data_IF_864702102223
#
_entry.id   IF_864702102223
#
_cell.length_a   1.000
_cell.length_b   1.000
_cell.length_c   1.000
_cell.angle_alpha   90.00
_cell.angle_beta   90.00
_cell.angle_gamma   90.00
#
_symmetry.space_group_name_H-M   'P 1'
#
loop_
_entity.id
_entity.type
_entity.pdbx_description
1 polymer ?
#
# COMPACT_ATOMS: atom_id res chain seq x y z
N UNK A 1 14.77 -22.54 -33.85
CA UNK A 1 15.21 -21.79 -32.29
C UNK A 1 13.84 -20.94 -32.33
N UNK A 2 13.03 -21.67 -31.48
CA UNK A 2 11.60 -20.93 -30.70
C UNK A 2 12.28 -19.90 -29.93
N UNK A 3 11.53 -18.36 -30.74
CA UNK A 3 11.69 -17.41 -30.20
C UNK A 3 10.67 -17.62 -28.87
N UNK A 4 10.76 -17.25 -27.22
CA UNK A 4 10.52 -17.39 -26.30
C UNK A 4 8.98 -16.57 -25.39
N UNK A 5 9.53 -16.10 -26.67
CA UNK A 5 7.99 -14.91 -26.15
C UNK A 5 6.76 -14.96 -27.57
N UNK A 6 5.96 -15.62 -27.35
CA UNK A 6 4.55 -16.27 -27.76
C UNK A 6 3.56 -15.43 -27.24
N UNK A 7 2.14 -15.10 -27.74
CA UNK A 7 1.11 -14.17 -27.01
C UNK A 7 1.22 -15.03 -25.84
N UNK A 8 1.68 -16.19 -25.09
CA UNK A 8 1.32 -16.74 -23.90
C UNK A 8 2.06 -15.57 -22.57
N UNK A 9 3.47 -14.94 -22.76
CA UNK A 9 4.27 -14.39 -22.36
C UNK A 9 3.36 -12.74 -21.88
N UNK A 10 3.22 -12.40 -22.79
CA UNK A 10 2.31 -11.05 -22.68
C UNK A 10 0.85 -11.61 -21.45
N UNK A 11 0.19 -12.20 -21.83
CA UNK A 11 -0.71 -12.89 -21.25
C UNK A 11 -0.41 -13.10 -19.56
N UNK A 12 0.50 -13.69 -19.35
CA UNK A 12 1.09 -14.10 -17.96
C UNK A 12 1.33 -12.56 -17.10
N UNK A 13 2.59 -11.75 -17.90
CA UNK A 13 2.36 -10.84 -17.52
C UNK A 13 1.55 -9.63 -16.98
N UNK A 14 0.17 -9.70 -17.89
CA UNK A 14 -0.99 -9.13 -17.29
C UNK A 14 -1.23 -9.19 -16.53
N UNK A 15 -1.75 -10.51 -15.79
CA UNK A 15 -2.47 -11.46 -14.90
C UNK A 15 -1.64 -11.15 -13.63
N UNK A 16 0.01 -10.64 -13.75
CA UNK A 16 1.20 -10.34 -12.82
C UNK A 16 0.52 -8.79 -12.29
N UNK A 17 0.65 -8.23 -13.17
CA UNK A 17 0.15 -6.37 -12.66
C UNK A 17 -0.87 -6.60 -12.34
N UNK A 18 -2.30 -7.37 -13.03
CA UNK A 18 -3.49 -7.53 -11.90
C UNK A 18 -3.49 -7.60 -11.05
N UNK A 19 -3.02 -8.54 -10.67
CA UNK A 19 -2.65 -9.39 -8.82
C UNK A 19 -1.90 -8.44 -8.01
N UNK A 20 -0.83 -7.80 -8.38
CA UNK A 20 0.05 -6.74 -7.85
C UNK A 20 -0.56 -5.56 -7.56
N UNK A 21 -1.43 -4.89 -8.79
CA UNK A 21 -2.11 -3.84 -8.10
C UNK A 21 -3.36 -3.94 -7.33
N UNK A 22 -4.17 -4.81 -7.45
CA UNK A 22 -5.31 -5.18 -6.50
C UNK A 22 -4.25 -5.25 -5.30
N UNK A 23 -3.30 -5.72 -5.34
CA UNK A 23 -2.74 -5.99 -3.78
C UNK A 23 -2.09 -5.00 -3.14
N UNK A 24 -1.27 -3.89 -4.07
CA UNK A 24 -1.23 -2.56 -3.74
C UNK A 24 -2.23 -1.68 -3.17
N UNK A 25 -3.26 -1.75 -3.97
CA UNK A 25 -4.21 -0.48 -3.99
C UNK A 25 -5.05 -1.31 -2.95
N UNK A 26 -5.08 -2.45 -2.25
CA UNK A 26 -5.95 -2.94 -1.02
C UNK A 26 -5.18 -2.45 0.13
N UNK A 27 -3.39 -2.66 -0.02
CA UNK A 27 -2.35 -2.34 1.39
C UNK A 27 -2.54 -0.84 1.19
N UNK A 28 -2.82 -0.06 0.00
CA UNK A 28 -2.60 1.04 0.67
C UNK A 28 -4.01 2.08 1.04
N UNK A 29 -5.41 1.10 1.15
CA UNK A 29 -6.50 1.28 1.84
C UNK A 29 -6.55 0.25 2.92
N UNK A 30 -5.43 -0.14 3.22
CA UNK A 30 -5.52 -0.53 4.69
C UNK A 30 -4.33 0.36 5.88
N UNK A 31 -3.19 0.79 5.48
CA UNK A 31 -2.58 2.01 5.87
C UNK A 31 -3.47 2.71 6.19
N UNK A 32 -4.23 3.51 5.07
CA UNK A 32 -4.45 5.05 5.01
C UNK A 32 -5.55 4.95 6.20
N UNK A 33 -6.63 3.55 6.56
CA UNK A 33 -7.48 2.86 7.47
C UNK A 33 -7.16 3.21 9.11
N UNK A 34 -5.51 2.61 8.91
CA UNK A 34 -5.06 2.91 10.26
C UNK A 34 -4.67 4.10 10.40
N UNK A 35 -4.25 4.38 9.14
CA UNK A 35 -3.68 6.75 9.79
C UNK A 35 -4.82 7.23 10.28
N UNK A 36 -6.08 6.95 9.98
CA UNK A 36 -6.94 8.37 10.30
C UNK A 36 -7.53 6.86 12.16
N UNK A 37 -7.07 5.85 12.09
CA UNK A 37 -8.12 5.47 13.21
C UNK A 37 -6.54 6.06 14.84
N UNK A 38 -5.09 6.34 14.01
CA UNK A 38 -4.04 6.26 14.97
C UNK A 38 -4.52 7.93 15.08
N UNK A 39 -4.91 8.91 14.26
CA UNK A 39 -5.13 9.88 13.90
C UNK A 39 -6.25 10.35 15.26
N UNK A 40 -7.86 9.61 15.01
CA UNK A 40 -8.87 9.99 16.07
C UNK A 40 -8.22 9.06 17.51
N UNK A 41 -7.32 7.81 17.75
CA UNK A 41 -7.10 7.76 19.18
C UNK A 41 -6.20 8.70 19.66
N UNK A 42 -5.65 9.77 19.01
CA UNK A 42 -4.53 10.68 19.38
C UNK A 42 -5.53 12.23 19.74
N UNK A 43 -6.59 12.30 19.00
CA UNK A 43 -7.09 13.82 19.12
C UNK A 43 -7.95 13.38 20.85
N UNK A 44 -8.34 12.24 20.46
CA UNK A 44 -9.00 11.30 22.21
C UNK A 44 -8.12 11.42 23.31
N UNK A 45 -6.40 11.09 23.31
CA UNK A 45 -6.14 11.11 24.10
C UNK A 45 -5.88 12.56 24.85
N UNK A 46 -5.41 13.51 23.30
CA UNK A 46 -4.91 14.97 23.83
C UNK A 46 -6.20 15.48 24.33
N UNK A 47 -7.49 15.11 24.28
CA UNK A 47 -8.40 15.78 24.70
C UNK A 47 -8.79 15.46 26.50
N UNK A 48 -8.50 14.56 26.31
CA UNK A 48 -7.85 13.59 28.00
C UNK A 48 -7.49 14.48 28.51
N UNK A 49 -5.96 14.74 28.04
CA UNK A 49 -4.82 15.32 28.55
C UNK A 49 -5.09 16.79 28.99
N UNK A 50 -6.02 17.50 27.79
CA UNK A 50 -6.55 19.07 28.27
C UNK A 50 -7.66 18.68 29.10
N UNK A 51 -8.23 17.84 29.35
CA UNK A 51 -9.46 18.43 30.75
C UNK A 51 -8.95 17.71 31.98
N UNK A 52 -7.19 17.18 32.10
CA UNK A 52 -6.84 16.21 33.12
C UNK A 52 -7.34 15.53 33.78
N UNK A 53 -8.09 14.48 32.69
CA UNK A 53 -8.78 13.40 32.98
C UNK A 53 -7.88 12.52 34.12
N UNK A 54 -8.42 11.42 34.69
CA UNK A 54 -7.86 10.40 35.44
C UNK A 54 -6.43 9.73 34.80
N UNK A 55 -5.17 9.56 35.82
CA UNK A 55 -4.16 9.02 35.02
C UNK A 55 -4.41 7.91 33.97
N UNK A 56 -5.26 7.10 35.06
CA UNK A 56 -5.34 5.54 34.21
C UNK A 56 -6.03 5.86 33.32
N UNK A 57 -7.20 6.82 32.92
CA UNK A 57 -7.90 6.86 31.50
C UNK A 57 -6.87 7.29 30.54
N UNK A 58 -5.75 8.19 30.98
CA UNK A 58 -4.83 8.88 29.83
C UNK A 58 -3.84 7.60 29.74
N UNK A 59 -3.44 7.07 30.32
CA UNK A 59 -2.63 5.82 30.33
C UNK A 59 -3.12 4.63 29.20
N UNK A 60 -4.82 4.42 29.70
CA UNK A 60 -5.40 3.50 28.62
C UNK A 60 -5.40 3.98 27.58
N UNK A 61 -5.73 5.28 27.05
CA UNK A 61 -5.80 6.25 25.26
C UNK A 61 -4.58 5.79 25.03
N UNK A 62 -3.40 6.27 25.59
CA UNK A 62 -2.09 5.93 25.03
C UNK A 62 -1.54 4.90 24.98
N UNK A 63 -1.95 3.43 25.24
CA UNK A 63 -1.76 2.24 24.96
C UNK A 63 -2.48 1.60 23.28
N UNK A 64 -3.15 2.48 23.58
CA UNK A 64 -4.57 2.13 22.19
C UNK A 64 -4.01 3.20 21.39
N UNK A 65 -3.54 4.36 21.31
CA UNK A 65 -3.25 4.77 20.40
C UNK A 65 -1.48 3.95 19.95
N UNK A 66 -0.86 4.00 21.07
CA UNK A 66 0.45 2.99 20.28
C UNK A 66 0.19 1.43 19.50
N UNK A 67 -0.80 0.58 20.18
CA UNK A 67 -1.74 -0.56 19.50
C UNK A 67 -1.81 -0.02 17.79
N UNK A 68 -2.63 0.78 17.73
CA UNK A 68 -2.80 1.59 16.36
C UNK A 68 -1.26 2.35 15.61
N UNK A 69 -0.48 3.10 16.35
CA UNK A 69 0.90 3.03 15.62
C UNK A 69 1.81 1.77 15.23
N UNK A 70 1.59 0.72 15.68
CA UNK A 70 2.59 -0.44 15.37
C UNK A 70 1.51 -0.97 13.96
N UNK A 71 0.15 -0.88 14.02
CA UNK A 71 -1.01 -1.67 12.55
C UNK A 71 -0.69 -0.71 11.50
N UNK A 72 -0.11 0.52 11.69
CA UNK A 72 0.29 1.94 10.62
C UNK A 72 2.02 0.95 9.99
N UNK A 73 2.50 1.09 11.30
CA UNK A 73 3.96 0.28 10.80
C UNK A 73 3.92 -0.83 10.02
N UNK A 74 3.13 -2.08 10.05
CA UNK A 74 3.05 -3.05 10.00
C UNK A 74 2.53 -2.97 8.34
N UNK A 75 1.46 -2.42 8.28
CA UNK A 75 0.66 -2.20 6.94
C UNK A 75 1.95 -1.58 5.82
N UNK A 76 2.44 -0.30 6.44
CA UNK A 76 3.61 0.22 5.84
C UNK A 76 4.54 -0.34 5.05
N UNK A 77 5.35 -1.35 5.99
CA UNK A 77 6.08 -2.45 5.65
C UNK A 77 5.34 -3.37 4.55
N UNK A 78 4.20 -4.06 4.31
CA UNK A 78 3.62 -4.45 3.77
C UNK A 78 3.20 -3.94 2.53
N UNK A 79 3.07 -3.00 2.69
CA UNK A 79 2.68 -1.68 1.16
C UNK A 79 3.83 -1.44 0.56
N UNK A 80 5.16 -0.96 1.24
CA UNK A 80 6.28 -1.16 0.67
C UNK A 80 6.50 -2.56 0.00
N UNK A 81 6.53 -3.32 0.17
CA UNK A 81 7.27 -4.71 -0.19
C UNK A 81 6.10 -4.95 -1.77
N UNK A 82 4.96 -4.22 -1.44
CA UNK A 82 3.56 -4.61 -2.62
C UNK A 82 4.32 -3.43 -3.94
N UNK A 83 4.53 -2.48 -4.00
CA UNK A 83 4.67 -1.69 -4.25
C UNK A 83 6.29 -1.61 -5.46
N UNK A 84 7.40 -2.42 -3.95
CA UNK A 84 9.14 -2.63 -4.79
C UNK A 84 7.92 -3.84 -5.63
N UNK A 85 7.75 -5.07 -5.52
CA UNK A 85 7.47 -6.11 -6.56
C UNK A 85 6.27 -5.66 -7.73
N UNK A 86 5.96 -4.60 -7.68
CA UNK A 86 4.72 -3.96 -8.78
C UNK A 86 6.02 -3.38 -9.76
N UNK A 87 6.62 -2.51 -8.62
CA UNK A 87 7.74 -1.61 -9.53
C UNK A 87 8.79 -2.49 -10.29
N UNK A 88 9.26 -3.30 -9.71
CA UNK A 88 10.24 -4.38 -10.63
C UNK A 88 9.65 -4.88 -11.63
N UNK A 89 8.18 -5.42 -11.84
CA UNK A 89 7.14 -6.01 -12.90
C UNK A 89 7.29 -4.90 -14.05
N UNK A 90 7.03 -3.57 -13.41
CA UNK A 90 6.96 -2.40 -14.18
C UNK A 90 7.98 -2.11 -15.26
N UNK A 91 9.19 -1.90 -14.57
CA UNK A 91 10.48 -1.86 -15.25
C UNK A 91 10.80 -2.79 -15.67
N UNK A 92 10.78 -4.32 -15.52
CA UNK A 92 10.88 -5.21 -16.73
C UNK A 92 10.04 -5.46 -18.13
N UNK A 93 9.07 -4.23 -18.16
CA UNK A 93 8.05 -4.51 -19.21
C UNK A 93 8.24 -3.53 -19.69
N UNK A 94 8.37 -2.65 -19.05
CA UNK A 94 8.07 -0.64 -20.03
C UNK A 94 9.00 -0.37 -21.51
N UNK A 95 10.14 -1.36 -21.28
CA UNK A 95 10.60 -0.61 -22.43
C UNK A 95 10.47 -1.48 -23.91
N UNK A 96 9.57 -2.87 -23.42
CA UNK A 96 9.15 -3.69 -24.40
C UNK A 96 8.18 -3.11 -25.47
N UNK A 97 8.42 -3.19 -26.78
CA UNK A 97 7.44 -2.23 -27.29
C UNK A 97 5.82 -3.48 -27.70
N UNK A 98 6.11 -4.44 -27.02
CA UNK A 98 4.51 -5.39 -27.11
C UNK A 98 3.58 -4.85 -25.74
N UNK A 99 4.52 -3.68 -25.38
CA UNK A 99 3.96 -2.39 -24.00
C UNK A 99 3.71 -1.92 -24.10
N UNK A 100 3.81 -1.17 -25.32
CA UNK A 100 3.76 0.39 -25.69
C UNK A 100 2.35 1.05 -25.41
N UNK A 101 1.82 1.70 -24.46
CA UNK A 101 0.82 2.06 -24.89
C UNK A 101 -0.21 0.87 -24.11
N UNK A 102 0.04 0.05 -23.28
CA UNK A 102 -0.54 -0.97 -22.85
C UNK A 102 -1.13 -0.34 -21.27
N UNK A 103 -2.71 -0.48 -21.54
CA UNK A 103 -3.61 -0.33 -20.14
C UNK A 103 -3.13 -1.17 -19.30
N UNK A 104 -2.86 -2.23 -19.06
CA UNK A 104 -2.47 -2.87 -17.85
C UNK A 104 -1.62 -2.51 -16.93
N UNK A 105 -0.13 -1.82 -18.30
CA UNK A 105 0.90 -1.57 -17.36
C UNK A 105 0.52 0.74 -16.91
N UNK A 106 -0.18 0.89 -17.81
CA UNK A 106 -0.47 2.56 -17.08
C UNK A 106 -1.17 2.20 -15.76
N UNK A 107 -2.14 1.34 -16.16
CA UNK A 107 -2.71 0.93 -14.81
C UNK A 107 -1.79 0.43 -13.04
N UNK A 108 -0.80 -0.25 -13.39
CA UNK A 108 0.27 -0.30 -12.96
C UNK A 108 0.85 1.32 -12.74
N UNK A 109 1.24 1.55 -13.45
CA UNK A 109 2.12 2.82 -12.84
C UNK A 109 1.40 3.74 -12.47
N UNK A 110 0.01 3.93 -12.69
CA UNK A 110 -0.96 5.01 -11.89
C UNK A 110 -1.07 4.40 -10.19
N UNK A 111 -1.24 2.93 -10.31
CA UNK A 111 -1.24 2.36 -8.92
C UNK A 111 0.29 2.55 -7.96
N UNK A 112 1.20 2.60 -9.01
CA UNK A 112 2.28 3.25 -8.12
C UNK A 112 2.50 4.39 -7.16
N UNK A 113 1.96 5.48 -8.26
CA UNK A 113 1.93 6.97 -7.86
C UNK A 113 0.90 6.94 -7.14
N UNK A 114 -0.07 6.41 -6.98
CA UNK A 114 -0.80 6.27 -5.76
C UNK A 114 -0.87 5.88 -4.64
N UNK A 115 0.34 5.09 -4.43
CA UNK A 115 1.22 4.03 -3.22
C UNK A 115 2.49 4.85 -3.06
N UNK A 116 2.85 5.96 -3.79
CA UNK A 116 4.04 6.96 -3.33
C UNK A 116 3.44 7.92 -2.25
N UNK A 117 2.97 7.20 -0.69
CA UNK A 117 2.91 8.07 -0.23
C UNK A 117 4.08 9.11 0.78
#
# INVERSE_FOLDING_TARGET
>A
MSTPNGPNGKLAVHRQLKIKVSSAKRLLKEYVLYGKEAEEQKRKLDKLIAENAEEWDIKNARRILEESQRMIKDSDVRLGNAVQELRALVVSVKNKPEFAEDEELIKAEEALEEASV
#
